data_IF_079042759259
#
_entry.id   IF_079042759259
#
_cell.length_a   1.000
_cell.length_b   1.000
_cell.length_c   1.000
_cell.angle_alpha   90.00
_cell.angle_beta   90.00
_cell.angle_gamma   90.00
#
_symmetry.space_group_name_H-M   'P 1'
#
loop_
_entity.id
_entity.type
_entity.pdbx_description
1 polymer ?
#
# COMPACT_ATOMS: atom_id res chain seq x y z
N UNK A 1 38.27 -3.67 39.44
CA UNK A 1 38.10 -3.57 38.00
C UNK A 1 37.97 -2.19 37.80
N UNK A 2 38.41 -1.58 37.34
CA UNK A 2 38.78 0.58 37.57
C UNK A 2 38.09 1.45 36.64
N UNK A 3 37.66 1.89 37.21
CA UNK A 3 36.41 3.11 36.62
C UNK A 3 36.27 3.26 35.02
N UNK A 4 38.02 2.95 34.66
CA UNK A 4 37.57 3.48 32.77
C UNK A 4 36.40 2.34 32.25
N UNK A 5 37.51 0.83 32.73
CA UNK A 5 36.96 -0.50 32.11
C UNK A 5 35.53 -0.41 32.41
N UNK A 6 34.80 0.11 33.53
CA UNK A 6 33.12 -0.18 33.65
C UNK A 6 32.40 0.88 32.44
N UNK A 7 33.48 1.97 32.62
CA UNK A 7 33.11 3.18 31.45
C UNK A 7 33.05 2.17 30.35
N UNK A 8 33.94 2.25 29.83
CA UNK A 8 34.43 1.22 28.29
C UNK A 8 33.03 0.28 28.24
N UNK A 9 32.99 -0.12 28.94
CA UNK A 9 31.76 -1.47 29.03
C UNK A 9 30.28 -0.92 28.78
N UNK A 10 30.13 0.33 29.87
CA UNK A 10 28.52 1.12 29.23
C UNK A 10 28.54 1.62 28.17
N UNK A 11 29.73 1.97 27.73
CA UNK A 11 29.51 2.49 25.95
C UNK A 11 29.23 1.44 25.28
N UNK A 12 30.03 0.18 25.26
CA UNK A 12 29.92 -0.81 24.22
C UNK A 12 28.36 -1.24 24.41
N UNK A 13 27.70 -1.09 25.82
CA UNK A 13 26.30 -1.74 25.87
C UNK A 13 25.55 -0.87 25.14
N UNK A 14 25.62 0.60 25.29
CA UNK A 14 24.79 1.82 24.65
C UNK A 14 24.69 1.58 23.09
N UNK A 15 25.90 1.09 22.65
CA UNK A 15 26.24 1.05 21.23
C UNK A 15 25.11 -0.12 20.42
N UNK A 16 25.08 -1.29 21.41
CA UNK A 16 24.50 -2.71 21.12
C UNK A 16 22.73 -2.68 21.54
N UNK A 17 22.74 -1.05 22.02
CA UNK A 17 20.74 -0.65 21.90
C UNK A 17 20.11 -0.18 20.90
N UNK A 18 19.54 -1.14 20.14
CA UNK A 18 18.79 -1.14 18.95
C UNK A 18 19.08 -0.60 17.65
N UNK A 19 18.81 -1.32 16.54
CA UNK A 19 17.71 -0.89 15.40
C UNK A 19 16.45 -0.10 15.61
N UNK A 20 16.60 0.64 15.86
CA UNK A 20 14.71 1.40 15.78
C UNK A 20 14.51 0.97 14.37
N UNK A 21 14.01 0.38 14.04
CA UNK A 21 13.73 0.48 12.69
C UNK A 21 12.48 1.30 12.69
N UNK A 22 12.49 2.29 11.81
CA UNK A 22 11.19 3.10 12.07
C UNK A 22 10.32 2.31 11.31
N UNK A 23 9.09 2.23 11.54
CA UNK A 23 7.59 2.17 11.13
C UNK A 23 7.73 2.86 9.00
N UNK A 24 7.47 1.82 8.34
CA UNK A 24 7.35 2.31 7.22
C UNK A 24 6.11 3.01 7.09
N UNK A 25 5.73 4.41 6.68
CA UNK A 25 4.59 5.16 6.52
C UNK A 25 3.83 4.44 4.98
N UNK A 26 2.85 3.66 5.15
CA UNK A 26 1.77 3.92 3.71
C UNK A 26 0.90 4.33 3.57
N UNK A 27 0.56 5.13 2.67
CA UNK A 27 -0.65 5.71 2.51
C UNK A 27 -1.57 4.91 1.26
N UNK A 28 -2.82 4.52 1.50
CA UNK A 28 -3.46 3.64 0.37
C UNK A 28 -4.54 3.90 -0.29
N UNK A 29 -5.03 4.73 -1.54
CA UNK A 29 -5.59 5.20 -2.06
C UNK A 29 -6.54 4.65 -2.40
N UNK A 30 -8.44 4.87 -2.20
CA UNK A 30 -9.35 4.22 -2.47
C UNK A 30 -9.43 3.79 -4.10
N UNK A 31 -9.52 3.07 -4.24
CA UNK A 31 -9.76 1.93 -5.43
C UNK A 31 -10.68 1.97 -5.96
N UNK A 32 -10.32 2.46 -7.59
CA UNK A 32 -11.04 3.17 -8.81
C UNK A 32 -12.00 1.64 -9.30
N UNK A 33 -13.18 1.66 -9.78
CA UNK A 33 -13.48 0.41 -10.17
C UNK A 33 -13.72 0.56 -11.84
N UNK A 34 -12.94 -0.02 -12.74
CA UNK A 34 -12.83 -0.17 -13.81
C UNK A 34 -13.52 -1.48 -14.65
N UNK A 35 -15.19 -0.81 -14.74
CA UNK A 35 -15.72 -1.99 -15.13
C UNK A 35 -16.01 -1.66 -16.69
N UNK A 36 -15.65 -2.80 -17.79
CA UNK A 36 -15.66 -2.96 -18.40
C UNK A 36 -16.84 -4.00 -19.16
N UNK A 37 -17.86 -4.16 -18.44
CA UNK A 37 -18.92 -4.77 -19.12
C UNK A 37 -20.29 -3.93 -18.63
N UNK A 38 -20.90 -4.36 -19.43
CA UNK A 38 -22.44 -3.97 -19.91
C UNK A 38 -23.22 -3.83 -18.75
N UNK A 39 -22.98 -3.89 -17.49
CA UNK A 39 -23.41 -3.82 -15.98
C UNK A 39 -23.68 -2.55 -15.72
N UNK A 40 -24.46 -2.33 -14.78
CA UNK A 40 -25.13 -0.56 -13.98
C UNK A 40 -23.74 -1.03 -12.80
N UNK A 41 -23.13 0.17 -12.48
CA UNK A 41 -22.10 0.27 -11.32
C UNK A 41 -23.32 0.48 -9.54
N UNK A 42 -23.86 -0.71 -9.55
CA UNK A 42 -24.82 -1.09 -8.53
C UNK A 42 -24.24 -0.57 -6.92
N UNK A 43 -25.01 -0.69 -6.23
CA UNK A 43 -24.67 0.28 -4.87
C UNK A 43 -23.48 -0.82 -4.00
N UNK A 44 -24.43 -2.31 -4.81
CA UNK A 44 -23.65 -3.16 -3.86
C UNK A 44 -21.79 -3.50 -4.75
N UNK A 45 -21.83 -3.32 -5.99
CA UNK A 45 -20.40 -3.08 -6.56
C UNK A 45 -19.74 -1.98 -6.02
N UNK A 46 -20.16 -0.84 -5.97
CA UNK A 46 -19.56 0.60 -5.31
C UNK A 46 -19.37 -0.07 -4.08
N UNK A 47 -19.93 -0.44 -2.94
CA UNK A 47 -19.49 -0.91 -1.43
C UNK A 47 -18.45 -2.15 -2.11
N UNK A 48 -18.46 -3.02 -2.77
CA UNK A 48 -17.48 -3.78 -2.92
C UNK A 48 -16.26 -3.56 -2.97
N UNK A 49 -16.36 -2.30 -3.92
CA UNK A 49 -15.03 -1.68 -4.39
C UNK A 49 -14.52 -0.75 -3.19
N UNK A 50 -15.08 0.17 -2.60
CA UNK A 50 -14.73 0.82 -1.66
C UNK A 50 -14.15 -0.10 -0.16
N UNK A 51 -14.52 -1.02 0.08
CA UNK A 51 -13.88 -1.75 0.99
C UNK A 51 -12.98 -2.14 0.78
N UNK A 52 -12.07 -2.62 -0.36
CA UNK A 52 -11.13 -2.69 -0.85
C UNK A 52 -9.74 -2.25 0.55
N UNK A 53 -9.96 -1.44 0.06
CA UNK A 53 -8.71 -0.24 0.70
C UNK A 53 -8.76 -0.48 2.50
N UNK A 54 -9.69 0.10 2.88
CA UNK A 54 -10.44 -0.35 3.98
C UNK A 54 -9.34 -1.67 4.64
N UNK A 55 -9.83 -2.69 4.16
CA UNK A 55 -9.41 -4.31 4.12
C UNK A 55 -7.96 -4.30 3.60
N UNK A 56 -7.87 -3.57 2.62
CA UNK A 56 -6.12 -3.55 2.69
C UNK A 56 -5.19 -3.00 3.32
N UNK A 57 -5.42 -1.80 4.03
CA UNK A 57 -5.18 -1.35 4.97
C UNK A 57 -4.94 -1.92 6.35
N UNK A 58 -5.88 -2.52 7.10
CA UNK A 58 -5.73 -3.78 7.60
C UNK A 58 -5.09 -4.96 7.55
N UNK A 59 -5.27 -5.51 6.52
CA UNK A 59 -4.29 -6.64 6.28
C UNK A 59 -2.74 -6.30 6.19
N UNK A 60 -2.29 -5.32 5.85
CA UNK A 60 -0.91 -4.33 5.83
C UNK A 60 -0.46 -4.06 7.40
N UNK A 61 -1.51 -3.95 8.40
CA UNK A 61 -1.03 -3.56 9.58
C UNK A 61 -0.72 -4.57 10.06
N UNK A 62 -1.91 -5.53 9.92
CA UNK A 62 -1.13 -7.38 10.54
C UNK A 62 -0.27 -7.75 10.19
N UNK A 63 0.32 -7.32 9.10
CA UNK A 63 1.55 -8.36 8.28
C UNK A 63 2.87 -7.55 8.98
N UNK A 64 3.19 -6.45 9.17
CA UNK A 64 4.23 -5.70 9.77
C UNK A 64 4.28 -4.73 10.47
N UNK A 65 5.66 -4.20 10.70
CA UNK A 65 5.87 -2.69 11.30
C UNK A 65 5.69 -1.47 10.16
N UNK A 66 4.13 -1.49 10.33
CA UNK A 66 3.50 0.01 8.60
C UNK A 66 2.58 0.62 9.58
N UNK A 67 2.77 2.09 9.59
CA UNK A 67 1.87 3.22 9.64
C UNK A 67 0.95 3.56 8.56
N UNK A 68 -0.12 3.19 8.84
CA UNK A 68 -1.36 3.64 7.68
C UNK A 68 -1.61 5.71 7.08
N UNK A 69 -0.80 6.16 6.56
CA UNK A 69 -1.32 7.60 6.05
C UNK A 69 -2.16 7.70 5.51
N UNK A 70 -3.07 8.81 6.37
CA UNK A 70 -4.34 8.61 6.40
C UNK A 70 -4.34 10.07 5.28
N UNK A 71 -5.08 9.53 3.89
CA UNK A 71 -5.45 10.31 2.85
C UNK A 71 -6.69 10.48 2.60
N UNK A 72 -7.51 11.82 3.02
CA UNK A 72 -8.74 11.72 3.01
C UNK A 72 -9.33 11.87 1.72
N UNK A 73 -10.78 11.86 1.24
CA UNK A 73 -11.26 11.46 -0.20
C UNK A 73 -11.07 12.30 -0.85
N UNK A 74 -10.78 13.46 0.04
CA UNK A 74 -11.00 15.53 -0.82
C UNK A 74 -10.00 15.72 -1.80
N UNK A 75 -8.65 15.12 -1.10
CA UNK A 75 -7.38 15.81 -0.99
C UNK A 75 -7.23 14.35 -2.67
N UNK A 76 -7.40 12.95 -2.46
CA UNK A 76 -7.40 12.15 -3.54
C UNK A 76 -8.30 12.69 -4.77
N UNK A 77 -9.06 13.16 -4.70
CA UNK A 77 -10.10 13.85 -5.78
C UNK A 77 -9.79 15.08 -6.34
N UNK A 78 -8.74 15.66 -5.40
CA UNK A 78 -8.63 17.25 -6.24
C UNK A 78 -7.05 16.74 -6.83
N UNK A 79 -6.30 15.77 -6.40
CA UNK A 79 -5.13 14.82 -7.36
C UNK A 79 -5.35 13.81 -8.69
N UNK A 80 -7.13 14.03 -8.37
CA UNK A 80 -7.53 12.52 -9.55
C UNK A 80 -8.23 13.71 -10.69
N UNK A 81 -7.44 14.04 -12.36
CA UNK A 81 -7.95 14.70 -13.10
C UNK A 81 -9.21 14.02 -13.27
N UNK A 82 -9.02 12.83 -13.52
CA UNK A 82 -10.38 11.72 -14.05
C UNK A 82 -10.16 9.97 -13.51
N UNK A 83 -11.23 9.29 -13.88
CA UNK A 83 -10.88 7.58 -13.32
C UNK A 83 -9.83 6.75 -13.97
N UNK A 84 -8.52 6.48 -13.18
CA UNK A 84 -7.58 5.72 -13.50
C UNK A 84 -6.63 6.73 -14.07
N UNK A 85 -6.64 8.11 -13.52
CA UNK A 85 -5.40 9.42 -13.32
C UNK A 85 -4.61 8.73 -12.84
N UNK A 86 -4.37 8.78 -11.02
CA UNK A 86 -3.26 8.71 -10.43
C UNK A 86 -2.96 7.36 -10.58
N UNK A 87 -3.79 6.24 -11.15
CA UNK A 87 -3.03 4.94 -11.64
C UNK A 87 -2.03 4.98 -12.83
N UNK A 88 -2.18 6.16 -13.92
CA UNK A 88 -1.05 6.32 -15.03
C UNK A 88 -0.09 7.23 -14.58
N UNK A 89 -0.19 7.97 -13.16
CA UNK A 89 1.10 9.30 -13.82
C UNK A 89 1.31 8.58 -11.72
N UNK A 90 1.98 7.51 -11.79
CA UNK A 90 2.66 7.26 -10.73
C UNK A 90 3.47 8.23 -9.95
N UNK A 91 4.34 9.46 -10.87
CA UNK A 91 5.33 11.02 -10.07
C UNK A 91 3.77 11.85 -9.09
N UNK A 92 2.41 11.60 -9.85
CA UNK A 92 1.50 12.72 -9.20
C UNK A 92 1.13 11.97 -7.85
N UNK A 93 0.50 10.62 -8.03
CA UNK A 93 0.40 9.87 -6.82
C UNK A 93 1.40 9.58 -6.09
N UNK A 94 2.58 9.95 -6.30
CA UNK A 94 3.96 9.60 -5.32
C UNK A 94 3.86 11.38 -4.76
N UNK A 95 3.42 12.27 -5.12
CA UNK A 95 3.36 13.99 -4.54
C UNK A 95 2.42 13.55 -3.94
N UNK A 96 1.36 13.54 -3.84
CA UNK A 96 0.13 12.90 -3.32
C UNK A 96 0.46 12.46 -2.10
N UNK A 97 1.59 11.43 -2.02
CA UNK A 97 1.97 10.82 -0.99
C UNK A 97 2.79 11.58 0.37
N UNK A 98 3.85 12.56 -0.76
CA UNK A 98 5.03 13.06 0.02
C UNK A 98 3.73 14.40 0.42
N UNK A 99 2.91 14.90 0.34
CA UNK A 99 2.32 15.66 0.71
C UNK A 99 1.57 15.11 2.44
N UNK A 100 1.41 13.88 2.58
CA UNK A 100 0.93 13.33 3.70
C UNK A 100 1.93 12.42 4.40
N UNK A 101 3.12 12.82 4.24
CA UNK A 101 4.59 12.07 4.72
C UNK A 101 4.54 10.61 4.79
N UNK A 102 4.10 10.18 3.47
CA UNK A 102 4.02 9.18 3.27
C UNK A 102 5.12 8.61 2.38
N UNK A 103 6.06 7.25 2.82
CA UNK A 103 7.16 6.64 2.50
C UNK A 103 7.01 6.01 0.60
N UNK A 104 5.52 5.34 1.22
CA UNK A 104 4.91 4.37 -0.13
C UNK A 104 3.47 4.69 -0.10
N UNK A 105 3.16 5.14 -1.54
CA UNK A 105 1.94 4.82 -2.11
C UNK A 105 1.68 4.00 -3.03
N UNK A 106 0.34 3.55 -1.97
CA UNK A 106 -0.48 2.10 -3.03
C UNK A 106 -1.58 2.25 -3.56
N UNK A 107 -1.72 2.40 -4.95
CA UNK A 107 -2.84 3.02 -6.02
C UNK A 107 -3.23 1.73 -6.32
N UNK A 108 -4.77 1.69 -6.19
CA UNK A 108 -5.36 0.26 -6.71
C UNK A 108 -6.26 0.93 -7.45
N UNK A 109 -6.47 0.00 -8.16
CA UNK A 109 -7.50 -0.73 -9.06
C UNK A 109 -8.48 -1.42 -9.07
N UNK A 110 -10.00 -1.63 -9.12
CA UNK A 110 -10.86 -2.72 -9.25
C UNK A 110 -11.56 -2.72 -10.61
N UNK A 111 -10.54 -3.73 -10.97
CA UNK A 111 -10.83 -4.01 -13.13
C UNK A 111 -11.61 -5.06 -12.91
N UNK A 112 -12.69 -4.99 -13.82
CA UNK A 112 -13.65 -6.32 -14.28
C UNK A 112 -13.89 -6.24 -15.42
N UNK A 113 -13.24 -7.00 -16.32
CA UNK A 113 -13.16 -6.99 -17.61
C UNK A 113 -14.44 -7.98 -18.11
N UNK A 114 -15.17 -8.36 -16.94
CA UNK A 114 -15.98 -9.97 -17.42
C UNK A 114 -16.93 -9.65 -16.27
N UNK A 115 -18.07 -10.95 -16.93
CA UNK A 115 -18.95 -11.44 -15.34
C UNK A 115 -18.48 -12.12 -14.43
N UNK A 116 -17.21 -13.25 -14.42
CA UNK A 116 -16.56 -14.25 -14.45
C UNK A 116 -15.52 -14.11 -13.28
N UNK A 117 -14.98 -12.94 -13.36
CA UNK A 117 -13.51 -12.49 -12.91
C UNK A 117 -13.88 -10.96 -12.92
N UNK A 118 -12.92 -10.35 -11.97
CA UNK A 118 -12.21 -9.30 -11.66
C UNK A 118 -10.88 -9.31 -11.18
N UNK A 119 -9.84 -8.37 -11.25
CA UNK A 119 -8.54 -8.01 -11.07
C UNK A 119 -8.39 -7.00 -9.42
N UNK A 120 -7.51 -7.32 -8.80
CA UNK A 120 -7.37 -6.35 -7.92
C UNK A 120 -5.84 -5.75 -8.82
N UNK A 121 -5.62 -4.63 -8.59
CA UNK A 121 -4.43 -4.32 -9.60
C UNK A 121 -3.97 -2.93 -8.97
N UNK A 122 -2.63 -3.21 -8.12
CA UNK A 122 -1.80 -2.40 -7.84
C UNK A 122 -0.39 -1.86 -8.12
N UNK A 123 -0.44 -0.81 -7.93
CA UNK A 123 1.03 0.18 -8.01
C UNK A 123 1.78 0.36 -6.95
N UNK A 124 3.11 -0.02 -6.47
CA UNK A 124 3.60 0.56 -5.38
C UNK A 124 4.77 1.37 -6.00
N UNK A 125 4.58 2.49 -5.06
CA UNK A 125 5.19 3.93 -5.54
C UNK A 125 6.00 4.10 -4.13
N UNK A 126 7.31 4.33 -4.64
CA UNK A 126 8.13 5.22 -3.75
C UNK A 126 8.20 6.56 -3.62
N UNK A 127 7.49 6.69 -2.95
CA UNK A 127 7.52 8.78 -2.41
C UNK A 127 8.80 9.11 -3.06
N UNK A 128 9.61 9.04 -2.26
CA UNK A 128 10.71 9.55 -1.94
C UNK A 128 11.27 9.53 -3.70
N UNK A 129 11.74 8.49 -4.67
CA UNK A 129 12.09 8.82 -5.84
C UNK A 129 11.01 8.87 -7.24
N UNK A 130 9.48 8.96 -6.94
CA UNK A 130 8.35 8.96 -7.59
C UNK A 130 8.73 7.68 -8.44
N UNK A 131 8.70 6.91 -8.13
CA UNK A 131 9.10 5.92 -9.11
C UNK A 131 7.86 4.72 -8.31
N UNK A 132 7.33 3.99 -9.81
CA UNK A 132 6.58 2.71 -9.70
C UNK A 132 7.54 1.47 -9.19
N UNK A 133 7.72 1.17 -8.21
CA UNK A 133 8.93 -0.53 -8.26
C UNK A 133 8.34 -1.12 -8.11
N UNK A 134 6.88 -1.54 -7.99
CA UNK A 134 6.35 -3.36 -8.63
C UNK A 134 5.18 -2.77 -8.97
N UNK A 135 4.30 -3.99 -9.99
CA UNK A 135 3.03 -3.98 -9.63
C UNK A 135 2.49 -5.13 -9.41
N UNK A 136 1.54 -5.44 -8.97
CA UNK A 136 0.46 -6.77 -8.99
C UNK A 136 -0.60 -6.49 -8.98
N UNK A 137 -1.46 -7.78 -9.55
CA UNK A 137 -2.75 -8.41 -10.33
C UNK A 137 -2.93 -9.35 -9.55
N UNK A 138 -4.22 -9.71 -8.72
CA UNK A 138 -4.64 -10.81 -8.35
C UNK A 138 -6.40 -10.97 -8.86
N UNK A 139 -6.51 -11.99 -9.52
CA UNK A 139 -7.42 -12.54 -10.52
C UNK A 139 -9.01 -12.66 -8.83
N UNK A 140 -9.66 -12.15 -9.11
CA UNK A 140 -10.74 -12.63 -8.25
C UNK A 140 -11.91 -13.38 -9.33
N UNK A 141 -12.23 -14.61 -8.86
CA UNK A 141 -13.10 -15.55 -9.34
C UNK A 141 -14.47 -15.67 -8.33
N UNK A 142 -15.49 -14.60 -9.18
CA UNK A 142 -16.81 -14.39 -8.95
C UNK A 142 -16.59 -13.07 -7.66
N UNK A 143 -17.81 -12.67 -7.35
CA UNK A 143 -17.89 -11.09 -6.28
C UNK A 143 -18.33 -11.14 -4.79
N UNK A 144 -18.58 -12.47 -4.58
CA UNK A 144 -18.66 -12.71 -3.09
C UNK A 144 -17.31 -12.31 -2.13
N UNK A 145 -17.99 -11.58 -1.05
CA UNK A 145 -16.97 -10.60 -0.09
C UNK A 145 -15.99 -11.98 0.63
N UNK A 146 -15.98 -13.02 0.49
CA UNK A 146 -15.63 -14.00 0.94
C UNK A 146 -13.97 -13.68 -0.08
N UNK A 147 -13.90 -13.82 -1.70
CA UNK A 147 -13.59 -13.57 -2.24
C UNK A 147 -12.42 -12.50 -2.55
N UNK A 148 -13.06 -11.37 -2.73
CA UNK A 148 -12.11 -10.19 -1.84
C UNK A 148 -11.67 -10.26 -1.38
N UNK A 149 -12.09 -10.93 0.29
CA UNK A 149 -11.27 -10.40 1.41
C UNK A 149 -9.65 -11.32 1.53
N UNK A 150 -10.08 -12.64 0.68
CA UNK A 150 -8.58 -13.32 0.36
C UNK A 150 -7.93 -12.75 -0.55
N UNK A 151 -8.54 -12.23 -1.92
CA UNK A 151 -7.73 -11.50 -3.12
C UNK A 151 -6.79 -9.95 -1.93
N UNK A 152 -7.51 -9.49 -1.44
CA UNK A 152 -6.65 -8.34 -0.48
C UNK A 152 -6.09 -9.14 0.58
N UNK A 153 -5.57 -10.00 1.41
CA UNK A 153 -4.93 -10.51 1.98
C UNK A 153 -3.62 -10.89 1.27
N UNK A 154 -4.08 -11.75 0.00
CA UNK A 154 -2.75 -12.23 -0.88
C UNK A 154 -2.01 -11.16 -1.71
N UNK A 155 -2.55 -9.63 -1.70
CA UNK A 155 -2.18 -8.52 -2.50
C UNK A 155 -1.20 -7.85 -1.19
N UNK A 156 -2.29 -8.45 -0.18
CA UNK A 156 -1.37 -7.32 1.14
C UNK A 156 0.13 -8.29 1.40
N UNK A 157 -0.21 -9.15 1.41
CA UNK A 157 1.13 -10.94 1.36
C UNK A 157 2.24 -10.09 0.32
N UNK A 158 1.78 -9.58 -0.61
CA UNK A 158 2.83 -9.10 -2.02
C UNK A 158 3.65 -7.56 -1.77
N UNK A 159 2.52 -6.87 -1.49
CA UNK A 159 2.87 -5.48 -1.09
C UNK A 159 4.10 -5.39 0.22
N UNK A 160 3.71 -6.25 0.97
CA UNK A 160 4.86 -6.54 2.88
C UNK A 160 5.73 -7.03 2.60
N UNK A 161 6.04 -8.83 1.74
CA UNK A 161 7.18 -9.15 1.56
C UNK A 161 7.80 -8.14 0.22
N UNK A 162 7.60 -7.31 -0.34
CA UNK A 162 8.05 -6.49 -1.49
C UNK A 162 8.60 -5.40 -1.14
N UNK A 163 8.20 -4.68 0.20
CA UNK A 163 8.26 -3.17 1.24
C UNK A 163 9.42 -3.92 2.19
N UNK A 164 9.39 -5.13 2.76
CA UNK A 164 10.08 -5.64 3.55
C UNK A 164 11.91 -6.05 2.72
N UNK A 165 11.66 -6.43 1.81
CA UNK A 165 12.86 -6.47 0.94
C UNK A 165 13.66 -5.77 0.56
N UNK A 166 13.00 -4.42 0.35
CA UNK A 166 13.96 -3.46 0.37
C UNK A 166 14.32 -2.33 1.16
N UNK A 167 13.49 -2.63 2.23
CA UNK A 167 13.75 -2.04 3.76
C UNK A 167 15.14 -2.99 3.90
N UNK A 168 14.88 -4.45 3.71
CA UNK A 168 16.55 -5.02 4.29
C UNK A 168 17.59 -4.60 3.49
N UNK A 169 16.90 -4.20 1.70
CA UNK A 169 18.44 -4.45 0.50
C UNK A 169 18.15 -2.83 -0.27
N UNK A 170 18.41 -1.62 0.54
CA UNK A 170 17.79 -0.19 -0.24
C UNK A 170 18.71 -0.16 -1.39
N UNK A 171 19.61 -0.82 -1.78
CA UNK A 171 20.68 -0.37 -3.10
C UNK A 171 20.50 -2.01 -3.83
N UNK A 172 19.37 -2.92 -4.32
CA UNK A 172 18.66 -3.49 -5.35
C UNK A 172 17.89 -3.18 -6.10
#
# INVERSE_FOLDING_TARGET
MNLLNFRILLLLVLLACHNVHAAQHIAVLDFELIDLTSLPNTAQEQQRTASIRPLLEQALVKKGDYDIVHINAQDQANANSSVGYLFRFDDLAAKLGEQHDADWVIVGRHSKPSFLFSYLMVHVIQVKTQTLVARFDIELKGNHEKVTGRGVNKLADKIAEFIDSKRQYPFQ
#
